data_IF_099774472267
#
_entry.id   IF_099774472267
#
_cell.length_a   1.000
_cell.length_b   1.000
_cell.length_c   1.000
_cell.angle_alpha   90.00
_cell.angle_beta   90.00
_cell.angle_gamma   90.00
#
_symmetry.space_group_name_H-M   'P 1'
#
loop_
_entity.id
_entity.type
_entity.pdbx_description
1 polymer ?
#
# COMPACT_ATOMS: atom_id res chain seq x y z
N UNK A 1 -13.18 -38.82 -12.18
CA UNK A 1 -12.17 -38.46 -12.07
C UNK A 1 -12.98 -36.46 -11.82
N UNK A 2 -12.99 -36.84 -10.12
CA UNK A 2 -13.64 -35.74 -9.48
C UNK A 2 -12.60 -34.49 -9.07
N UNK A 3 -13.06 -33.33 -9.34
CA UNK A 3 -12.71 -32.32 -8.80
C UNK A 3 -13.10 -31.28 -8.09
N UNK A 4 -12.56 -31.29 -6.68
CA UNK A 4 -13.44 -30.58 -5.82
C UNK A 4 -12.79 -28.80 -5.90
N UNK A 5 -13.26 -27.42 -5.64
CA UNK A 5 -13.45 -26.17 -5.73
C UNK A 5 -13.90 -25.78 -4.35
N UNK A 6 -12.55 -25.42 -3.87
CA UNK A 6 -12.70 -24.29 -2.46
C UNK A 6 -13.11 -23.00 -2.92
N UNK A 7 -14.00 -22.00 -3.03
CA UNK A 7 -14.37 -20.45 -3.09
C UNK A 7 -13.62 -19.78 -2.01
N UNK A 8 -13.97 -18.94 -2.12
CA UNK A 8 -13.79 -17.66 -0.67
C UNK A 8 -12.18 -18.08 -0.22
N UNK A 9 -11.29 -18.36 -0.48
CA UNK A 9 -10.35 -18.90 0.63
C UNK A 9 -9.86 -17.32 1.03
N UNK A 10 -9.02 -16.70 2.13
CA UNK A 10 -8.24 -16.25 2.06
C UNK A 10 -6.74 -16.44 1.58
N UNK A 11 -6.44 -14.87 1.21
CA UNK A 11 -5.21 -14.87 0.39
C UNK A 11 -4.05 -14.71 1.39
N UNK A 12 -2.19 -15.87 0.96
CA UNK A 12 -1.68 -15.97 1.59
C UNK A 12 -1.81 -16.67 3.14
N UNK A 13 -2.92 -16.98 2.96
CA UNK A 13 -3.16 -18.26 4.49
C UNK A 13 -2.85 -19.93 3.79
N UNK A 14 -2.22 -20.28 4.78
CA UNK A 14 -2.11 -21.84 5.23
C UNK A 14 -3.16 -22.69 5.70
N UNK A 15 -3.55 -23.69 4.23
CA UNK A 15 -5.06 -24.08 4.87
C UNK A 15 -4.53 -25.55 5.18
N UNK A 16 -5.42 -26.13 5.93
CA UNK A 16 -5.66 -27.85 5.57
C UNK A 16 -6.28 -28.11 5.42
N UNK A 17 -5.85 -29.28 4.10
CA UNK A 17 -6.81 -29.89 3.22
C UNK A 17 -6.81 -31.75 3.70
N UNK A 18 -7.96 -32.24 4.59
CA UNK A 18 -8.04 -33.53 4.80
C UNK A 18 -9.35 -33.75 3.77
N UNK A 19 -9.00 -34.99 3.66
CA UNK A 19 -9.59 -36.07 2.60
C UNK A 19 -9.82 -37.33 3.51
N UNK A 20 -10.85 -37.89 4.18
CA UNK A 20 -11.57 -39.07 4.83
C UNK A 20 -12.94 -39.64 4.13
N UNK A 21 -12.88 -40.89 4.34
CA UNK A 21 -13.53 -41.68 4.26
C UNK A 21 -14.67 -41.75 5.61
N UNK A 22 -15.81 -41.89 5.48
CA UNK A 22 -16.38 -42.60 6.64
C UNK A 22 -15.89 -43.73 7.14
N UNK A 23 -16.13 -44.49 8.48
CA UNK A 23 -16.76 -43.50 9.93
C UNK A 23 -15.93 -42.43 10.08
N UNK A 24 -14.17 -42.36 10.09
CA UNK A 24 -13.50 -41.73 10.06
C UNK A 24 -11.74 -41.91 9.74
N UNK A 25 -11.75 -42.46 8.37
CA UNK A 25 -10.36 -43.37 8.07
C UNK A 25 -9.74 -41.57 7.21
N UNK A 26 -8.72 -41.19 7.45
CA UNK A 26 -8.31 -39.86 6.84
C UNK A 26 -7.27 -40.54 5.80
N UNK A 27 -7.53 -40.41 4.45
CA UNK A 27 -6.87 -40.59 3.33
C UNK A 27 -5.53 -39.72 2.93
N UNK A 28 -6.02 -38.51 2.64
CA UNK A 28 -4.88 -37.59 2.72
C UNK A 28 -5.01 -36.55 3.69
N UNK A 29 -4.21 -35.99 4.40
CA UNK A 29 -3.71 -34.45 4.44
C UNK A 29 -2.72 -33.51 3.97
N UNK A 30 -3.05 -32.61 3.74
CA UNK A 30 -2.29 -31.63 3.06
C UNK A 30 -2.32 -30.10 3.59
N UNK A 31 -0.98 -29.17 3.78
CA UNK A 31 -1.22 -27.86 3.39
C UNK A 31 -0.88 -27.37 2.66
N UNK A 32 -2.13 -26.23 2.18
CA UNK A 32 -2.28 -25.46 1.08
C UNK A 32 -1.58 -24.09 1.53
N UNK A 33 -0.89 -23.25 0.86
CA UNK A 33 -0.76 -21.77 1.16
C UNK A 33 -1.51 -21.33 -0.33
N UNK A 34 -2.68 -20.55 -0.45
CA UNK A 34 -3.22 -19.75 -0.95
C UNK A 34 -2.12 -18.53 -1.35
N UNK A 35 -2.37 -18.21 -2.97
CA UNK A 35 -1.50 -17.41 -3.49
C UNK A 35 -1.83 -15.79 -2.72
N UNK A 36 -0.49 -15.27 -2.88
CA UNK A 36 -0.74 -13.48 -2.75
C UNK A 36 -2.05 -12.74 -3.62
N UNK A 37 -2.32 -11.97 -2.99
CA UNK A 37 -3.09 -11.04 -3.84
C UNK A 37 -2.57 -9.37 -3.48
N UNK A 38 -3.25 -8.49 -4.37
CA UNK A 38 -2.52 -6.48 -4.18
C UNK A 38 -2.97 -6.36 -2.78
N UNK A 39 -2.37 -5.57 -1.84
CA UNK A 39 -2.62 -5.24 -0.78
C UNK A 39 -3.64 -3.95 -0.28
N UNK A 40 -4.44 -3.68 0.72
CA UNK A 40 -5.40 -2.50 0.86
C UNK A 40 -4.43 -1.05 0.79
N UNK A 41 -5.12 -0.37 0.88
CA UNK A 41 -4.54 1.05 0.93
C UNK A 41 -4.12 1.04 2.50
N UNK A 42 -3.12 1.60 2.47
CA UNK A 42 -2.79 2.45 4.06
C UNK A 42 -3.30 3.55 4.29
N UNK A 43 -3.26 3.06 5.70
CA UNK A 43 -4.19 4.05 6.51
C UNK A 43 -3.50 5.29 6.95
N UNK A 44 -3.77 6.18 7.26
CA UNK A 44 -3.65 7.82 8.39
C UNK A 44 -2.44 8.61 7.67
N UNK A 45 -2.77 8.43 5.85
CA UNK A 45 -1.90 9.34 5.37
C UNK A 45 -1.93 10.51 5.75
N UNK A 46 -0.81 10.79 6.56
CA UNK A 46 -0.70 12.57 6.75
C UNK A 46 0.68 12.77 6.51
N UNK A 47 0.75 14.63 6.51
CA UNK A 47 1.49 15.27 6.64
C UNK A 47 1.95 15.97 8.26
N UNK A 48 3.43 15.88 8.47
CA UNK A 48 3.73 16.08 9.89
C UNK A 48 4.45 18.00 9.84
N UNK A 49 3.56 18.95 10.22
CA UNK A 49 3.76 19.69 9.97
C UNK A 49 4.88 20.28 10.74
N UNK A 50 5.74 19.57 11.66
CA UNK A 50 6.88 19.75 12.00
C UNK A 50 7.82 20.18 11.46
N UNK A 51 8.16 18.57 10.62
CA UNK A 51 9.13 17.98 10.20
C UNK A 51 8.51 18.09 7.92
N UNK A 52 7.88 18.33 7.43
CA UNK A 52 7.35 18.27 6.16
C UNK A 52 7.16 16.97 5.71
N UNK A 53 7.15 16.09 6.67
CA UNK A 53 7.40 14.60 6.74
C UNK A 53 5.87 13.67 6.12
N UNK A 54 5.50 13.13 5.22
CA UNK A 54 4.59 12.18 5.09
C UNK A 54 4.63 10.75 5.84
N UNK A 55 4.34 10.47 6.54
CA UNK A 55 3.37 9.55 7.49
C UNK A 55 2.24 8.69 6.98
N UNK A 56 2.64 7.72 7.22
CA UNK A 56 1.83 6.58 7.11
C UNK A 56 1.56 5.51 8.08
N UNK A 57 0.51 4.48 8.13
CA UNK A 57 0.40 3.07 9.22
C UNK A 57 1.14 2.23 7.62
N UNK A 58 2.02 1.23 8.58
CA UNK A 58 2.82 -0.20 7.94
C UNK A 58 0.88 -0.86 7.84
N UNK A 59 1.23 -1.52 6.09
CA UNK A 59 0.42 -2.42 6.07
C UNK A 59 0.24 -3.61 6.93
N UNK A 60 -0.72 -4.14 6.78
CA UNK A 60 -0.74 -5.77 7.52
C UNK A 60 -0.56 -6.83 5.83
N UNK A 61 0.42 -7.85 6.23
CA UNK A 61 0.68 -8.82 5.71
C UNK A 61 -0.16 -10.03 5.35
N UNK A 62 -1.95 -9.62 5.33
CA UNK A 62 -2.51 -10.57 5.06
C UNK A 62 -3.20 -11.30 3.61
N UNK A 63 -2.63 -10.03 2.85
CA UNK A 63 -3.36 -10.26 1.56
C UNK A 63 -1.66 -10.49 0.54
N UNK A 64 -0.70 -10.55 1.68
CA UNK A 64 0.75 -11.00 0.85
C UNK A 64 1.55 -10.25 1.47
N UNK A 65 2.85 -10.69 1.41
CA UNK A 65 4.29 -10.06 2.27
C UNK A 65 4.14 -8.67 1.06
N UNK A 66 4.50 -7.84 2.10
CA UNK A 66 4.74 -6.26 1.75
C UNK A 66 6.23 -6.20 1.29
N UNK A 67 6.82 -5.62 -0.11
CA UNK A 67 8.09 -5.74 -0.33
C UNK A 67 8.19 -4.44 -0.74
N UNK A 68 7.26 -3.33 -0.27
CA UNK A 68 7.65 -1.61 -0.41
C UNK A 68 6.25 -0.83 -0.40
N UNK A 69 6.64 0.15 -0.76
CA UNK A 69 5.37 1.42 -1.21
C UNK A 69 5.98 2.34 -1.88
N UNK A 70 4.84 2.57 -2.97
CA UNK A 70 5.59 3.26 -3.74
C UNK A 70 4.74 4.84 -3.35
N UNK A 71 5.28 5.88 -3.86
CA UNK A 71 4.65 7.44 -3.57
C UNK A 71 4.90 8.04 -4.93
N UNK A 72 3.35 8.40 -5.06
CA UNK A 72 3.74 9.20 -6.27
C UNK A 72 3.06 10.71 -6.04
N UNK A 73 4.40 11.99 -6.38
CA UNK A 73 3.70 13.37 -6.18
C UNK A 73 3.90 13.92 -6.85
N UNK A 74 2.28 14.66 -7.24
CA UNK A 74 2.47 15.54 -8.18
C UNK A 74 2.22 16.84 -6.90
N UNK A 75 3.09 17.70 -7.85
CA UNK A 75 3.10 19.64 -7.82
C UNK A 75 2.38 20.01 -8.52
N UNK A 76 1.59 21.34 -8.26
CA UNK A 76 0.91 21.79 -9.16
C UNK A 76 0.78 23.51 -7.85
N UNK A 77 0.70 24.59 -9.53
CA UNK A 77 0.70 25.76 -8.65
C UNK A 77 -0.18 26.55 -7.72
N UNK A 78 -0.35 26.52 -6.93
CA UNK A 78 -1.69 27.41 -5.86
C UNK A 78 -2.85 27.80 -6.39
N UNK A 79 -2.19 29.02 -7.78
CA UNK A 79 -3.45 30.57 -8.62
C UNK A 79 -3.70 29.68 -9.39
N UNK A 80 -3.22 29.20 -10.27
CA UNK A 80 -3.51 28.72 -11.70
C UNK A 80 -3.42 27.17 -11.91
N UNK A 81 -2.91 26.25 -11.11
CA UNK A 81 -3.31 24.97 -10.84
C UNK A 81 -2.34 24.40 -11.82
N UNK A 82 -1.50 25.12 -12.90
CA UNK A 82 -0.18 24.58 -13.77
C UNK A 82 0.55 23.35 -12.84
N UNK A 83 0.79 22.43 -14.04
CA UNK A 83 1.87 21.35 -13.78
C UNK A 83 3.05 22.03 -13.08
N UNK A 84 3.80 21.56 -12.17
CA UNK A 84 5.17 21.91 -11.65
C UNK A 84 5.99 20.49 -12.03
N UNK A 85 5.90 19.84 -10.96
CA UNK A 85 6.56 18.93 -11.13
C UNK A 85 5.68 17.07 -10.62
N UNK A 86 6.30 16.37 -11.34
CA UNK A 86 5.64 14.89 -10.96
C UNK A 86 6.91 14.25 -10.08
N UNK A 87 6.93 13.37 -9.58
CA UNK A 87 7.83 12.45 -8.59
C UNK A 87 7.34 11.40 -7.94
N UNK A 88 7.75 10.18 -8.26
CA UNK A 88 7.53 8.90 -7.94
C UNK A 88 9.01 8.21 -7.25
N UNK A 89 8.52 7.94 -6.07
CA UNK A 89 9.18 6.82 -5.07
C UNK A 89 9.02 5.89 -4.97
N UNK A 90 10.22 4.78 -4.57
CA UNK A 90 9.80 3.77 -3.89
C UNK A 90 10.34 3.04 -2.92
N UNK A 91 9.80 3.25 -1.98
CA UNK A 91 10.62 2.62 -0.68
C UNK A 91 10.43 1.24 0.06
N UNK A 92 11.48 1.41 0.52
CA UNK A 92 11.25 -0.28 1.23
C UNK A 92 10.11 -0.67 2.16
N UNK A 93 9.57 -1.97 2.81
CA UNK A 93 8.55 -2.21 3.72
C UNK A 93 8.42 -1.72 4.63
N UNK A 94 9.83 -1.51 5.28
CA UNK A 94 9.92 -1.04 7.01
C UNK A 94 9.86 0.48 6.74
N UNK A 95 9.81 1.02 5.95
CA UNK A 95 9.58 2.65 5.77
C UNK A 95 7.60 2.73 5.97
N UNK A 96 7.95 3.88 6.81
CA UNK A 96 6.08 4.30 6.84
C UNK A 96 6.46 5.95 7.13
N UNK A 97 7.47 6.54 6.74
CA UNK A 97 7.78 7.81 6.43
C UNK A 97 8.46 8.31 5.67
N UNK A 98 8.19 9.50 4.59
CA UNK A 98 9.10 9.68 3.74
C UNK A 98 9.11 11.52 4.06
N UNK A 99 10.42 12.44 3.50
CA UNK A 99 10.18 13.52 3.57
C UNK A 99 10.45 14.31 1.97
N UNK A 100 9.75 15.06 1.28
CA UNK A 100 10.34 15.24 0.13
C UNK A 100 11.66 16.40 0.62
N UNK A 101 12.36 16.38 -0.38
CA UNK A 101 13.24 17.23 -0.69
C UNK A 101 12.56 18.19 -1.27
N UNK A 102 12.41 19.37 -0.39
CA UNK A 102 12.53 20.75 -1.30
C UNK A 102 11.10 21.17 -1.36
N UNK A 103 10.12 21.67 -0.41
CA UNK A 103 8.78 22.01 -1.11
C UNK A 103 9.07 23.54 -1.77
N UNK A 104 8.06 23.50 -3.28
CA UNK A 104 8.02 24.65 -3.25
C UNK A 104 6.95 25.64 -2.77
N UNK A 105 7.21 26.95 -2.08
CA UNK A 105 6.22 27.84 -1.66
C UNK A 105 4.95 27.99 -2.50
N UNK A 106 4.10 28.32 -1.78
CA UNK A 106 2.90 28.23 -2.86
C UNK A 106 2.39 27.28 -3.37
N UNK A 107 2.28 25.87 -3.59
CA UNK A 107 2.20 25.09 -4.16
C UNK A 107 1.25 23.81 -3.89
N UNK A 108 0.59 23.50 -4.45
CA UNK A 108 -0.29 22.30 -4.01
C UNK A 108 -0.05 21.33 -4.48
N UNK A 109 0.26 20.01 -3.46
CA UNK A 109 0.87 18.50 -3.47
C UNK A 109 0.02 17.67 -3.07
N UNK A 110 -0.30 16.68 -4.31
CA UNK A 110 -1.23 15.75 -4.18
C UNK A 110 -0.16 14.35 -4.51
N UNK A 111 -0.34 14.01 -3.09
CA UNK A 111 0.31 12.71 -2.79
C UNK A 111 -0.50 11.31 -2.97
N UNK A 112 -0.05 10.90 -3.44
CA UNK A 112 -0.40 9.03 -3.34
C UNK A 112 0.34 8.14 -3.03
N UNK A 113 0.26 6.58 -1.71
CA UNK A 113 1.05 5.92 -1.22
C UNK A 113 0.02 5.00 -1.48
N UNK A 114 0.50 3.59 -1.99
CA UNK A 114 0.23 2.36 -2.16
C UNK A 114 1.45 1.41 -1.69
N UNK A 115 1.11 0.59 -1.61
CA UNK A 115 1.76 -0.98 -1.00
C UNK A 115 1.92 -1.97 -2.10
N UNK A 116 3.19 -2.55 -2.16
CA UNK A 116 3.20 -3.80 -3.20
C UNK A 116 3.63 -4.58 -2.81
N UNK A 117 2.89 -5.86 -3.38
CA UNK A 117 3.88 -7.29 -3.03
C UNK A 117 3.81 -8.03 -4.39
N UNK A 118 4.37 -9.32 -4.38
CA UNK A 118 5.06 -10.11 -5.70
C UNK A 118 3.26 -10.12 -6.44
N UNK A 119 1.84 -9.67 -5.82
CA UNK A 119 0.78 -9.66 -6.74
C UNK A 119 0.80 -8.60 -7.62
N UNK A 120 1.46 -7.25 -7.08
CA UNK A 120 1.28 -6.19 -7.78
C UNK A 120 1.13 -4.75 -7.04
N UNK A 121 0.80 -3.88 -7.51
CA UNK A 121 0.71 -2.78 -6.34
C UNK A 121 -1.21 -2.81 -5.88
N UNK A 122 -1.23 -2.20 -4.93
CA UNK A 122 -2.35 -2.13 -3.71
C UNK A 122 -3.42 -0.66 -4.41
N UNK A 123 -4.32 -1.01 -3.46
CA UNK A 123 -5.29 0.86 -3.86
C UNK A 123 -4.30 1.87 -2.90
N UNK A 124 -4.57 2.66 -3.60
CA UNK A 124 -3.76 3.89 -3.11
C UNK A 124 -4.34 4.53 -2.03
N UNK A 125 -3.68 5.21 -0.95
CA UNK A 125 -4.05 6.06 -0.14
C UNK A 125 -3.98 7.36 -0.46
N UNK A 126 -4.72 8.63 -0.48
CA UNK A 126 -4.31 10.06 -1.33
C UNK A 126 -4.57 11.38 0.24
N UNK A 127 -3.57 12.07 -0.25
CA UNK A 127 -3.46 13.41 0.27
C UNK A 127 -3.29 14.81 -0.32
N UNK A 128 -4.03 15.13 -0.30
CA UNK A 128 -3.22 17.19 -0.77
C UNK A 128 -3.05 17.90 0.92
N UNK A 129 -2.45 18.49 0.34
CA UNK A 129 -1.74 19.85 1.20
C UNK A 129 -1.46 20.97 -0.22
N UNK A 130 -0.89 22.26 0.87
CA UNK A 130 -0.47 23.33 0.09
C UNK A 130 0.71 23.65 1.04
N UNK A 131 1.85 23.85 0.25
CA UNK A 131 3.00 24.36 0.98
C UNK A 131 2.72 26.00 1.32
N UNK A 132 3.43 26.38 2.30
CA UNK A 132 2.66 27.98 2.97
C UNK A 132 3.76 28.88 1.59
N UNK A 133 3.61 30.00 1.88
CA UNK A 133 4.69 30.94 1.15
C UNK A 133 5.01 31.28 2.43
N UNK A 134 6.33 30.95 2.25
CA UNK A 134 6.90 31.97 3.20
C UNK A 134 7.19 33.83 2.97
N UNK A 135 5.91 34.42 3.42
CA UNK A 135 6.17 35.71 3.33
C UNK A 135 7.13 36.33 4.10
N UNK A 136 8.28 36.66 3.31
CA UNK A 136 9.26 37.74 3.52
C UNK A 136 8.35 38.92 4.27
N UNK A 137 8.49 39.94 5.22
CA UNK A 137 7.85 41.15 5.49
C UNK A 137 8.56 42.19 4.79
#
# INVERSE_FOLDING_TARGET
>A
KGTFTCPLLQPFTVYSVTISLPPSTILYTRLLRTKETVPDKPEKLCLDPSTGSLQWKALPSCKGEIIGYQLNITARRAHDGSFLEFKQVLVNQSVTQYMPSHQTPGSKYTVTVQGLTVAGAGAASLLEFQSYVSGNG
#
